data_IF_810909651377
#
_entry.id   IF_810909651377
#
_cell.length_a   1.000
_cell.length_b   1.000
_cell.length_c   1.000
_cell.angle_alpha   90.00
_cell.angle_beta   90.00
_cell.angle_gamma   90.00
#
_symmetry.space_group_name_H-M   'P 1'
#
loop_
_entity.id
_entity.type
_entity.pdbx_description
1 polymer ?
#
# COMPACT_ATOMS: atom_id res chain seq x y z
N UNK A 1 -10.29 -0.13 12.58
CA UNK A 1 -10.66 0.12 11.17
C UNK A 1 -10.50 1.80 10.51
N UNK A 2 -11.11 2.68 11.99
CA UNK A 2 -11.02 4.34 11.34
C UNK A 2 -9.30 4.86 11.29
N UNK A 3 -8.15 3.78 11.86
CA UNK A 3 -7.02 3.95 11.56
C UNK A 3 -6.78 4.10 9.87
N UNK A 4 -6.72 2.60 9.16
CA UNK A 4 -6.66 2.67 8.52
C UNK A 4 -7.51 3.27 6.95
N UNK A 5 -8.58 4.14 7.32
CA UNK A 5 -9.09 4.94 6.50
C UNK A 5 -8.76 6.22 6.99
N UNK A 6 -7.95 6.58 7.90
CA UNK A 6 -7.24 8.18 7.73
C UNK A 6 -6.00 7.85 7.12
N UNK A 7 -4.82 6.98 7.47
CA UNK A 7 -4.02 6.69 6.85
C UNK A 7 -4.31 6.78 4.90
N UNK A 8 -5.57 6.02 4.59
CA UNK A 8 -5.78 6.28 3.21
C UNK A 8 -5.76 7.55 3.04
N UNK A 9 -6.92 8.64 3.91
CA UNK A 9 -7.30 9.39 3.09
C UNK A 9 -5.70 10.59 3.16
N UNK A 10 -4.89 10.46 4.39
CA UNK A 10 -4.20 11.10 4.39
C UNK A 10 -2.72 11.33 3.19
N UNK A 11 -2.68 9.70 2.86
CA UNK A 11 -2.23 9.35 1.30
C UNK A 11 -2.96 10.58 0.23
N UNK A 12 -4.10 10.32 -0.17
CA UNK A 12 -4.65 10.95 -0.87
C UNK A 12 -5.22 12.15 -0.95
N UNK A 13 -4.92 12.67 0.04
CA UNK A 13 -4.91 14.35 0.11
C UNK A 13 -3.46 15.36 -0.19
N UNK A 14 -2.46 14.95 -0.73
CA UNK A 14 -1.79 15.30 -1.17
C UNK A 14 -1.79 15.41 -3.21
N UNK A 15 -2.88 14.38 -3.33
CA UNK A 15 -2.64 13.91 -4.66
C UNK A 15 -3.42 14.98 -5.76
N UNK A 16 -4.26 15.91 -4.97
CA UNK A 16 -5.31 17.28 -5.52
C UNK A 16 -4.28 18.05 -5.80
N UNK A 17 -3.81 18.54 -4.91
CA UNK A 17 -2.93 19.56 -5.21
C UNK A 17 -1.74 19.61 -6.01
N UNK A 18 -1.13 18.38 -6.58
CA UNK A 18 -0.09 17.73 -7.63
C UNK A 18 -0.95 18.50 -8.81
N UNK A 19 -2.22 17.67 -9.07
CA UNK A 19 -2.70 18.47 -10.24
C UNK A 19 -3.49 19.50 -10.52
N UNK A 20 -3.41 20.10 -9.44
CA UNK A 20 -3.26 21.72 -9.81
C UNK A 20 -2.18 22.89 -9.95
N UNK A 21 -1.02 22.34 -10.03
CA UNK A 21 0.65 22.71 -10.19
C UNK A 21 0.93 22.61 -11.88
N UNK A 22 0.08 21.81 -12.70
CA UNK A 22 0.46 21.02 -14.23
C UNK A 22 0.56 22.17 -14.92
N UNK A 23 0.36 23.61 -14.57
CA UNK A 23 0.08 24.34 -15.64
C UNK A 23 1.56 25.31 -16.72
N UNK A 24 2.87 24.03 -16.28
CA UNK A 24 3.87 24.78 -17.07
C UNK A 24 4.70 23.88 -17.64
N UNK A 25 4.96 24.70 -18.62
CA UNK A 25 5.34 23.41 -20.45
C UNK A 25 6.89 23.14 -20.41
N UNK A 26 6.77 22.11 -21.14
CA UNK A 26 8.68 21.88 -21.39
C UNK A 26 9.45 20.78 -20.82
N UNK A 27 9.22 19.32 -20.19
CA UNK A 27 10.39 18.72 -19.65
C UNK A 27 9.33 18.16 -18.25
N UNK A 28 9.84 16.83 -17.93
CA UNK A 28 9.68 16.01 -16.67
C UNK A 28 10.09 17.25 -15.77
N UNK A 29 9.58 18.26 -15.17
CA UNK A 29 10.15 19.05 -14.12
C UNK A 29 10.62 18.68 -12.57
N UNK A 30 11.39 19.10 -11.95
CA UNK A 30 11.59 18.58 -10.74
C UNK A 30 10.18 18.66 -9.81
N UNK A 31 9.01 18.95 -9.89
CA UNK A 31 8.05 18.98 -8.72
C UNK A 31 7.55 17.19 -9.19
N UNK A 32 7.59 16.66 -10.98
CA UNK A 32 7.16 15.34 -11.73
C UNK A 32 8.08 14.78 -10.73
N UNK A 33 9.18 14.42 -10.51
CA UNK A 33 10.25 13.30 -10.28
C UNK A 33 10.09 13.34 -8.65
N UNK A 34 9.87 14.30 -8.01
CA UNK A 34 9.36 14.45 -6.29
C UNK A 34 7.76 13.61 -6.23
N UNK A 35 6.99 14.16 -7.26
CA UNK A 35 6.18 13.46 -7.11
C UNK A 35 6.03 11.62 -7.46
N UNK A 36 6.81 11.74 -8.30
CA UNK A 36 7.03 9.67 -8.63
C UNK A 36 7.67 9.17 -7.65
N UNK A 37 8.84 9.88 -7.25
CA UNK A 37 9.15 9.60 -6.02
C UNK A 37 8.75 9.46 -4.40
N UNK A 38 8.08 10.36 -4.54
CA UNK A 38 6.87 10.40 -3.12
C UNK A 38 5.73 9.45 -3.54
N UNK A 39 5.50 9.22 -4.86
CA UNK A 39 4.34 8.15 -4.68
C UNK A 39 4.86 6.64 -4.37
N UNK A 40 6.44 6.31 -5.02
CA UNK A 40 6.82 5.45 -4.95
C UNK A 40 7.04 5.19 -3.35
N UNK A 41 7.72 6.10 -2.97
CA UNK A 41 7.83 5.87 -1.47
C UNK A 41 6.19 5.63 -0.26
N UNK A 42 5.85 6.07 -1.03
CA UNK A 42 4.08 5.40 -0.39
C UNK A 42 3.67 3.97 -0.19
N UNK A 43 3.93 3.69 -1.67
CA UNK A 43 3.66 2.19 -2.05
C UNK A 43 4.32 1.25 -0.96
N UNK A 44 6.01 1.92 -1.12
CA UNK A 44 7.00 0.89 -0.50
C UNK A 44 6.09 1.22 1.11
N UNK A 45 5.84 2.26 1.68
CA UNK A 45 5.73 2.63 3.21
C UNK A 45 4.04 1.73 3.67
N UNK A 46 3.38 1.69 2.65
CA UNK A 46 2.31 0.89 3.10
C UNK A 46 1.31 0.13 2.34
N UNK A 47 2.28 -0.31 1.32
CA UNK A 47 1.59 -1.56 -0.34
C UNK A 47 2.29 -2.83 0.54
N UNK A 48 4.07 -2.50 1.30
CA UNK A 48 4.46 -3.63 1.63
C UNK A 48 3.74 -4.10 2.51
N UNK A 49 3.51 -3.27 4.01
CA UNK A 49 2.76 -3.98 5.09
C UNK A 49 1.59 -4.32 4.81
N UNK A 50 1.05 -3.91 3.51
CA UNK A 50 -0.72 -4.72 3.09
C UNK A 50 -0.54 -5.74 2.76
N UNK A 51 0.39 -6.20 1.82
CA UNK A 51 0.57 -7.17 1.41
C UNK A 51 1.29 -8.24 2.42
N UNK A 52 2.06 -7.99 3.29
CA UNK A 52 2.73 -9.08 4.56
C UNK A 52 1.73 -9.55 5.05
N UNK A 53 0.48 -8.85 5.69
CA UNK A 53 -0.80 -8.58 6.41
C UNK A 53 -1.26 -9.65 6.14
N UNK A 54 -1.85 -9.40 4.10
CA UNK A 54 -2.94 -9.98 3.65
C UNK A 54 -2.04 -11.11 3.18
N UNK A 55 -0.65 -11.30 3.18
CA UNK A 55 -0.31 -13.19 2.94
C UNK A 55 -0.32 -13.98 4.16
N UNK A 56 -0.05 -13.21 5.23
CA UNK A 56 -0.30 -13.43 6.96
C UNK A 56 -1.48 -14.34 7.15
N UNK A 57 -2.35 -14.06 7.01
CA UNK A 57 -4.44 -14.16 6.84
C UNK A 57 -4.17 -15.09 5.66
N UNK A 58 -3.90 -15.29 4.61
CA UNK A 58 -3.59 -16.32 3.66
C UNK A 58 -2.90 -17.48 4.39
N UNK A 59 -2.01 -17.49 4.92
CA UNK A 59 -1.19 -18.57 5.31
C UNK A 59 -1.69 -18.82 6.70
N UNK A 60 -2.63 -18.15 7.21
CA UNK A 60 -3.29 -18.66 8.69
C UNK A 60 -5.01 -19.75 7.83
N UNK A 61 -5.36 -19.11 6.92
CA UNK A 61 -6.68 -19.73 6.61
C UNK A 61 -6.39 -21.54 5.43
N UNK A 62 -5.13 -21.11 5.37
CA UNK A 62 -4.36 -22.38 4.48
C UNK A 62 -3.73 -23.24 5.69
N UNK A 63 -3.50 -22.73 6.71
CA UNK A 63 -2.65 -23.47 7.76
C UNK A 63 -4.03 -24.36 8.45
N UNK A 64 -5.24 -23.99 8.52
CA UNK A 64 -6.19 -24.44 9.41
C UNK A 64 -6.59 -25.36 8.69
N UNK A 65 -6.46 -25.82 7.67
CA UNK A 65 -6.83 -27.42 6.94
C UNK A 65 -6.70 -28.03 8.39
N UNK A 66 -7.48 -28.82 8.87
CA UNK A 66 -7.15 -30.17 9.89
C UNK A 66 -6.93 -31.32 8.55
N UNK A 67 -5.78 -31.26 7.53
CA UNK A 67 -5.51 -32.71 7.55
C UNK A 67 -4.98 -33.68 8.22
N UNK A 68 -5.96 -34.13 9.22
CA UNK A 68 -6.03 -35.56 9.68
C UNK A 68 -4.39 -35.93 10.02
N UNK A 69 -3.94 -35.40 11.79
CA UNK A 69 -3.26 -35.97 12.50
C UNK A 69 -3.95 -37.04 13.11
N UNK A 70 -4.45 -38.52 12.27
CA UNK A 70 -4.61 -39.27 12.66
C UNK A 70 -3.24 -40.06 13.40
N UNK A 71 -2.50 -40.62 14.19
CA UNK A 71 -1.23 -41.02 14.89
C UNK A 71 -1.92 -41.78 16.09
N UNK A 72 -2.25 -43.10 15.61
CA UNK A 72 -2.59 -44.18 16.81
C UNK A 72 -1.53 -44.60 17.26
N UNK A 73 -1.07 -43.74 18.91
CA UNK A 73 -0.21 -45.29 19.76
C UNK A 73 -0.62 -44.30 20.99
#
# INVERSE_FOLDING_TARGET
MKTLHLTIAALLAPSAQAFAASGATEGSGLLTWLFLGFFALIIVAQFVPGLLVIGSVIKGLATSSPAAKHVSH
#
